data_IF_833204076826
#
_entry.id   IF_833204076826
#
_cell.length_a   1.000
_cell.length_b   1.000
_cell.length_c   1.000
_cell.angle_alpha   90.00
_cell.angle_beta   90.00
_cell.angle_gamma   90.00
#
_symmetry.space_group_name_H-M   'P 1'
#
loop_
_entity.id
_entity.type
_entity.pdbx_description
1 polymer ?
#
# COMPACT_ATOMS: atom_id res chain seq x y z
N UNK A 1 -11.60 -16.37 13.17
CA UNK A 1 -11.05 -15.84 11.57
C UNK A 1 -10.59 -14.69 12.23
N UNK A 2 -9.45 -14.15 11.35
CA UNK A 2 -8.55 -13.26 11.58
C UNK A 2 -8.67 -12.51 10.91
N UNK A 3 -9.37 -11.32 10.93
CA UNK A 3 -8.67 -9.84 9.98
C UNK A 3 -7.15 -9.60 9.65
N UNK A 4 -6.27 -9.16 8.64
CA UNK A 4 -5.32 -8.91 8.48
C UNK A 4 -5.81 -7.13 8.10
N UNK A 5 -5.06 -6.59 9.19
CA UNK A 5 -5.98 -5.08 9.59
C UNK A 5 -5.08 -4.39 7.53
N UNK A 6 -5.50 -3.47 7.30
CA UNK A 6 -4.62 -3.05 6.20
C UNK A 6 -4.44 -1.85 6.75
N UNK A 7 -2.86 -1.45 7.52
CA UNK A 7 -2.95 -0.04 7.69
C UNK A 7 -2.71 0.78 6.65
N UNK A 8 -3.51 1.66 5.96
CA UNK A 8 -3.11 3.31 5.36
C UNK A 8 -2.29 3.87 6.48
N UNK A 9 -1.21 3.85 5.67
CA UNK A 9 -0.10 4.91 6.06
C UNK A 9 -0.29 5.75 6.26
N UNK A 10 -1.04 6.04 7.59
CA UNK A 10 -1.21 7.00 8.43
C UNK A 10 -0.16 7.70 9.43
N UNK A 11 0.79 8.09 9.25
CA UNK A 11 1.90 8.43 10.12
C UNK A 11 1.14 9.42 11.25
N UNK A 12 1.23 8.19 12.42
CA UNK A 12 1.13 9.12 13.91
C UNK A 12 2.16 9.95 14.56
N UNK A 13 1.51 11.59 14.20
CA UNK A 13 2.07 11.91 14.72
C UNK A 13 2.34 12.11 16.42
N UNK A 14 3.79 11.34 16.88
CA UNK A 14 3.84 11.38 18.40
C UNK A 14 4.28 12.76 18.84
N UNK A 15 3.17 13.89 19.42
CA UNK A 15 3.63 15.43 20.33
C UNK A 15 4.89 14.91 21.72
N UNK A 16 6.19 14.89 21.60
CA UNK A 16 6.79 15.30 22.88
C UNK A 16 6.82 16.88 23.21
N UNK A 17 6.28 17.26 24.19
CA UNK A 17 6.04 18.19 24.86
C UNK A 17 7.38 18.09 26.07
N UNK A 18 8.00 19.08 25.76
CA UNK A 18 9.44 19.36 26.41
C UNK A 18 9.13 20.46 27.45
N UNK A 19 9.18 20.41 28.72
CA UNK A 19 9.06 20.81 30.01
C UNK A 19 10.23 21.64 29.74
N UNK A 20 10.46 23.17 30.19
CA UNK A 20 11.96 23.73 30.55
C UNK A 20 11.38 24.23 31.84
N UNK A 21 11.96 23.91 33.08
CA UNK A 21 12.28 24.47 33.88
C UNK A 21 12.86 25.50 34.52
N UNK A 22 12.03 27.01 34.91
CA UNK A 22 12.91 27.88 35.26
C UNK A 22 13.57 28.30 35.91
N UNK A 23 14.51 28.62 36.00
CA UNK A 23 15.90 29.34 37.08
C UNK A 23 15.55 30.76 37.45
N UNK A 24 15.66 30.90 38.38
CA UNK A 24 15.33 32.56 39.21
C UNK A 24 16.65 33.02 39.08
N UNK A 25 16.12 34.20 38.61
CA UNK A 25 17.29 35.39 38.84
C UNK A 25 17.99 35.69 40.19
N UNK A 26 19.23 35.78 40.19
CA UNK A 26 19.72 37.23 41.60
C UNK A 26 20.92 37.40 40.79
N UNK A 27 21.26 39.26 40.36
CA UNK A 27 22.32 39.85 40.74
C UNK A 27 23.24 39.48 41.56
N UNK A 28 24.45 40.26 41.18
CA UNK A 28 24.96 41.64 40.65
C UNK A 28 26.39 41.71 40.99
N UNK A 29 26.79 42.52 39.95
CA UNK A 29 28.19 42.91 40.36
C UNK A 29 29.31 43.04 39.24
N UNK A 30 30.13 43.45 38.39
CA UNK A 30 31.57 43.25 38.18
C UNK A 30 31.84 44.56 36.93
N UNK A 31 32.10 45.92 37.04
CA UNK A 31 32.43 46.49 35.95
C UNK A 31 34.00 46.46 35.26
N UNK A 32 33.73 45.78 33.98
CA UNK A 32 35.43 46.66 33.20
C UNK A 32 34.93 47.50 32.04
N UNK A 33 35.54 48.76 30.98
CA UNK A 33 35.49 48.81 30.22
C UNK A 33 36.60 48.39 29.59
N UNK A 34 35.93 48.49 28.06
CA UNK A 34 37.07 47.75 27.06
C UNK A 34 36.55 47.93 25.56
N UNK A 35 35.85 49.06 24.61
CA UNK A 35 36.41 49.31 23.50
C UNK A 35 36.12 48.68 22.23
N UNK A 36 35.54 48.42 21.78
CA UNK A 36 35.48 47.59 20.50
C UNK A 36 33.78 46.84 20.01
N UNK A 37 32.73 47.77 19.64
CA UNK A 37 31.43 47.86 19.54
C UNK A 37 31.16 47.33 18.01
N UNK A 38 31.29 46.24 18.06
CA UNK A 38 30.90 45.39 17.13
C UNK A 38 29.18 45.49 17.16
N UNK A 39 28.31 46.53 16.24
CA UNK A 39 27.28 46.89 16.37
C UNK A 39 26.29 45.04 16.20
N UNK A 40 26.70 44.39 17.67
CA UNK A 40 25.86 43.18 17.44
C UNK A 40 24.26 43.25 17.64
N UNK A 41 23.37 43.00 16.06
CA UNK A 41 22.24 43.25 16.45
C UNK A 41 21.55 41.43 16.76
N UNK A 42 20.72 41.91 17.98
CA UNK A 42 20.10 40.68 18.44
C UNK A 42 19.19 39.92 17.61
N UNK A 43 19.10 38.51 17.82
CA UNK A 43 18.54 38.19 16.95
C UNK A 43 16.77 37.89 17.56
N UNK A 44 15.50 38.39 16.69
CA UNK A 44 14.34 38.54 17.32
C UNK A 44 13.65 37.28 16.47
N UNK A 45 13.65 37.04 15.46
CA UNK A 45 13.00 35.83 14.83
C UNK A 45 14.09 35.71 13.73
N UNK A 46 13.54 34.81 13.34
CA UNK A 46 13.54 33.71 11.82
C UNK A 46 12.17 33.29 10.99
N UNK A 47 12.74 33.67 9.72
CA UNK A 47 11.00 33.21 8.90
C UNK A 47 11.65 32.08 7.49
N UNK A 48 11.02 31.50 6.95
CA UNK A 48 11.63 31.64 5.96
C UNK A 48 11.04 31.69 4.40
N UNK A 49 11.53 31.69 3.39
CA UNK A 49 10.99 32.14 1.97
C UNK A 49 9.44 31.29 1.49
N UNK A 50 9.55 29.90 1.93
CA UNK A 50 8.95 29.23 1.86
C UNK A 50 8.22 27.97 3.15
N UNK A 51 7.01 28.08 3.32
CA UNK A 51 6.28 27.31 3.74
C UNK A 51 5.93 25.99 3.80
N UNK A 52 5.30 25.88 2.38
CA UNK A 52 5.52 24.40 1.83
C UNK A 52 6.49 24.68 0.69
N UNK A 53 6.93 23.18 0.12
CA UNK A 53 7.34 22.44 -1.19
C UNK A 53 6.73 21.22 -1.26
N UNK A 54 6.43 21.39 -2.69
CA UNK A 54 6.03 20.20 -3.46
C UNK A 54 6.65 19.62 -4.15
N UNK A 55 8.34 18.63 -4.27
CA UNK A 55 8.88 17.76 -4.42
C UNK A 55 8.78 16.39 -5.10
N UNK A 56 9.45 15.91 -6.61
CA UNK A 56 9.70 14.79 -6.74
C UNK A 56 10.69 14.23 -6.00
N UNK A 57 10.10 12.53 -5.34
CA UNK A 57 11.72 11.93 -5.54
C UNK A 57 12.90 12.45 -5.91
N UNK A 58 13.99 12.17 -5.39
CA UNK A 58 15.71 12.87 -5.71
C UNK A 58 15.65 14.27 -6.29
N UNK A 59 14.64 15.58 -6.37
CA UNK A 59 14.73 16.16 -6.67
C UNK A 59 15.10 17.01 -5.57
N UNK A 60 15.76 18.39 -5.52
CA UNK A 60 16.51 18.90 -4.43
C UNK A 60 15.51 20.94 -4.28
N UNK A 61 15.75 21.29 -3.66
CA UNK A 61 15.17 22.65 -3.36
C UNK A 61 15.94 23.10 -2.39
N UNK A 62 16.14 24.92 -2.40
CA UNK A 62 17.01 25.40 -1.27
C UNK A 62 15.70 26.14 -0.58
N UNK A 63 15.88 26.25 0.82
CA UNK A 63 14.95 26.96 1.93
C UNK A 63 15.91 28.53 2.22
N UNK A 64 15.01 29.32 2.13
CA UNK A 64 16.22 30.57 2.70
C UNK A 64 15.78 30.99 3.90
N UNK A 65 16.93 31.40 4.98
CA UNK A 65 16.09 31.82 5.83
C UNK A 65 16.75 33.09 6.28
N UNK A 66 15.42 34.16 6.71
CA UNK A 66 15.94 35.65 7.04
C UNK A 66 15.86 36.09 7.97
N UNK A 67 16.98 36.47 8.93
CA UNK A 67 16.67 36.89 10.38
C UNK A 67 16.62 38.09 10.63
N UNK A 68 15.73 38.51 11.42
CA UNK A 68 14.93 39.81 12.26
C UNK A 68 15.61 39.82 13.50
N UNK A 69 15.91 41.43 14.12
CA UNK A 69 15.94 42.71 12.74
C UNK A 69 16.56 42.37 11.54
N UNK A 70 16.36 43.00 10.42
CA UNK A 70 17.68 43.77 9.65
C UNK A 70 18.84 43.97 9.50
N UNK A 71 20.00 42.86 9.27
CA UNK A 71 21.18 42.92 9.63
C UNK A 71 21.74 42.38 10.90
N UNK A 72 20.53 41.44 11.46
CA UNK A 72 21.46 40.49 12.50
C UNK A 72 22.00 39.32 12.09
N UNK A 73 22.79 38.91 12.41
CA UNK A 73 23.68 37.88 11.91
C UNK A 73 23.89 36.61 12.77
N UNK A 74 23.55 35.61 11.99
CA UNK A 74 23.52 34.03 13.21
C UNK A 74 23.98 32.68 12.30
N UNK A 75 23.72 31.85 13.04
CA UNK A 75 24.00 30.51 12.18
C UNK A 75 22.90 29.97 12.40
N UNK A 76 21.74 29.45 11.22
CA UNK A 76 20.41 28.57 11.17
C UNK A 76 20.73 27.72 11.64
N UNK A 77 20.53 26.63 12.60
CA UNK A 77 20.07 25.24 11.97
C UNK A 77 18.94 24.44 11.37
N UNK A 78 19.13 23.63 10.89
CA UNK A 78 18.49 22.45 10.36
C UNK A 78 17.89 21.31 10.74
N UNK A 79 17.00 21.05 10.52
CA UNK A 79 16.67 19.54 11.21
C UNK A 79 15.02 19.07 10.08
N UNK A 80 15.08 17.51 9.95
CA UNK A 80 14.07 17.14 9.76
C UNK A 80 12.83 16.50 10.19
N UNK A 81 11.88 16.45 10.36
CA UNK A 81 11.11 15.34 11.27
C UNK A 81 10.95 14.05 10.58
N UNK A 82 11.49 13.98 9.65
CA UNK A 82 12.13 12.48 8.55
C UNK A 82 12.50 12.38 7.74
N UNK A 83 14.03 12.35 8.09
CA UNK A 83 14.77 12.72 7.35
C UNK A 83 14.83 11.41 6.06
N UNK A 84 13.99 10.15 6.44
CA UNK A 84 14.11 9.11 5.22
C UNK A 84 12.94 9.28 4.04
N UNK A 85 12.27 10.56 4.40
CA UNK A 85 11.48 11.23 3.66
C UNK A 85 11.70 12.63 3.17
N UNK A 86 12.53 13.28 3.39
CA UNK A 86 13.47 14.56 3.04
C UNK A 86 13.86 15.13 4.02
N UNK A 87 14.99 15.18 3.58
CA UNK A 87 16.64 15.94 4.36
C UNK A 87 17.10 16.87 4.08
N UNK A 88 17.59 17.72 4.97
CA UNK A 88 17.77 18.83 4.98
C UNK A 88 19.60 18.82 5.31
N UNK A 89 20.41 19.94 4.02
CA UNK A 89 21.78 19.80 4.95
C UNK A 89 21.80 21.15 5.52
N UNK A 90 23.22 21.52 6.46
CA UNK A 90 23.32 22.52 6.84
C UNK A 90 23.08 23.87 6.29
N UNK A 91 23.13 23.90 4.88
CA UNK A 91 22.81 25.51 4.09
C UNK A 91 21.78 25.46 3.50
N UNK A 92 20.31 24.61 4.27
CA UNK A 92 19.03 24.37 3.84
C UNK A 92 18.86 24.31 2.75
N UNK A 93 19.63 22.86 1.97
CA UNK A 93 19.51 22.33 0.95
C UNK A 93 18.14 21.22 1.34
N UNK A 94 17.24 21.12 0.54
CA UNK A 94 16.26 20.17 1.46
C UNK A 94 16.38 19.29 -0.11
N UNK A 95 16.73 17.99 0.17
CA UNK A 95 16.46 16.62 -0.61
C UNK A 95 15.37 16.25 -0.64
N UNK A 96 14.42 16.13 -1.36
CA UNK A 96 13.81 14.63 -1.37
C UNK A 96 14.35 13.01 -1.48
N UNK A 97 13.77 12.22 -0.57
CA UNK A 97 14.37 11.08 -0.67
C UNK A 97 13.32 9.96 -0.56
N UNK A 98 12.19 10.40 -0.06
CA UNK A 98 10.97 8.94 -0.31
C UNK A 98 9.61 9.70 -0.45
N UNK A 99 8.69 9.27 -1.42
CA UNK A 99 7.15 9.76 -1.35
C UNK A 99 6.75 9.44 0.16
N UNK A 100 6.33 11.08 0.70
CA UNK A 100 5.37 11.35 1.57
C UNK A 100 5.60 12.59 2.14
N UNK A 101 5.18 12.95 3.60
CA UNK A 101 5.10 14.12 3.89
C UNK A 101 6.35 14.41 5.06
N UNK A 102 7.01 15.28 4.90
CA UNK A 102 8.05 15.67 6.27
C UNK A 102 7.98 17.18 6.62
N UNK A 103 8.05 17.47 7.94
CA UNK A 103 8.53 19.24 8.19
C UNK A 103 10.53 19.46 8.36
N UNK A 104 10.44 20.49 7.33
CA UNK A 104 11.64 20.83 7.76
C UNK A 104 11.70 22.56 8.52
N UNK A 105 12.51 22.32 9.55
CA UNK A 105 12.35 23.25 10.63
C UNK A 105 13.94 23.97 10.30
N UNK A 106 13.70 25.40 10.22
CA UNK A 106 15.16 26.43 10.90
C UNK A 106 14.88 27.09 12.03
N UNK A 107 16.03 27.02 12.75
CA UNK A 107 16.17 27.09 14.31
C UNK A 107 17.44 28.21 14.31
N UNK A 108 16.85 29.62 15.26
CA UNK A 108 18.26 29.99 15.71
C UNK A 108 17.63 30.32 17.32
N UNK A 109 18.45 29.93 18.24
CA UNK A 109 18.41 30.57 19.49
C UNK A 109 16.60 29.59 20.16
N UNK A 110 15.51 30.45 20.35
CA UNK A 110 14.42 30.39 20.63
C UNK A 110 13.73 30.28 19.15
N UNK A 111 13.98 31.00 18.80
CA UNK A 111 13.55 31.37 17.32
C UNK A 111 13.25 29.89 16.48
N UNK A 112 11.84 29.39 15.62
CA UNK A 112 12.25 28.55 14.84
C UNK A 112 11.04 28.84 13.36
N UNK A 113 11.10 28.36 12.22
CA UNK A 113 10.69 28.59 11.41
C UNK A 113 10.16 26.79 10.54
N UNK A 114 9.19 26.85 9.78
CA UNK A 114 8.68 25.43 9.22
C UNK A 114 8.31 25.44 8.22
N UNK A 115 8.86 24.95 7.13
CA UNK A 115 8.42 24.21 5.63
C UNK A 115 8.22 23.09 5.81
N UNK A 116 6.68 22.57 5.30
CA UNK A 116 6.33 21.50 4.81
C UNK A 116 6.45 20.79 3.77
N UNK A 117 7.39 19.76 3.43
CA UNK A 117 7.76 18.99 2.11
C UNK A 117 6.61 18.20 2.05
N UNK A 118 6.38 17.96 0.66
CA UNK A 118 5.37 16.84 0.02
C UNK A 118 6.42 16.47 -0.90
N UNK A 119 6.56 15.00 -0.89
CA UNK A 119 7.55 14.25 -1.40
C UNK A 119 6.67 13.35 -2.64
N UNK A 120 6.62 13.81 -3.71
CA UNK A 120 5.51 12.93 -4.69
C UNK A 120 6.96 11.72 -5.51
N UNK A 121 6.09 10.74 -5.55
CA UNK A 121 7.07 9.34 -6.45
C UNK A 121 7.61 9.66 -7.82
N UNK A 122 8.18 8.82 -8.37
CA UNK A 122 8.15 8.67 -9.95
C UNK A 122 6.66 8.19 -10.49
N UNK A 123 6.34 8.98 -11.33
CA UNK A 123 5.39 7.84 -11.82
C UNK A 123 5.82 6.73 -12.55
N UNK A 124 5.86 5.59 -12.03
CA UNK A 124 6.03 4.64 -12.38
C UNK A 124 4.88 3.92 -13.14
N UNK A 125 5.21 3.94 -14.68
CA UNK A 125 4.18 3.44 -15.78
C UNK A 125 4.85 1.89 -16.04
N UNK A 126 3.32 1.33 -15.35
CA UNK A 126 2.93 0.02 -15.25
C UNK A 126 2.70 -0.66 -16.40
N UNK A 127 3.59 -1.24 -17.44
CA UNK A 127 3.34 -1.66 -19.33
C UNK A 127 3.09 -3.34 -19.30
N UNK A 128 2.27 -3.71 -18.56
CA UNK A 128 1.71 -5.48 -18.72
C UNK A 128 0.68 -5.77 -19.27
N UNK A 129 0.29 -6.43 -20.31
CA UNK A 129 -0.96 -6.12 -20.98
C UNK A 129 -2.21 -6.93 -20.36
N UNK A 130 -2.38 -7.19 -19.23
CA UNK A 130 -3.65 -7.75 -18.02
C UNK A 130 -3.97 -5.90 -17.78
N UNK A 131 -3.12 -5.17 -17.71
CA UNK A 131 -3.51 -3.50 -17.53
C UNK A 131 -4.12 -2.96 -18.97
N UNK A 132 -4.12 -3.79 -19.75
CA UNK A 132 -4.24 -3.03 -20.79
C UNK A 132 -6.03 -2.81 -21.36
N UNK A 133 -6.51 -3.53 -20.21
CA UNK A 133 -8.03 -4.33 -20.54
C UNK A 133 -8.78 -2.77 -20.05
N UNK A 134 -10.45 -2.92 -19.86
CA UNK A 134 -11.31 -2.47 -18.94
C UNK A 134 -12.41 -2.71 -18.35
N UNK A 135 -12.97 -2.22 -17.72
CA UNK A 135 -13.94 -2.70 -16.48
C UNK A 135 -13.71 -3.80 -16.07
N UNK A 136 -12.64 -3.13 -14.91
CA UNK A 136 -11.86 -4.09 -13.91
C UNK A 136 -12.86 -4.27 -12.55
N UNK A 137 -13.22 -4.91 -12.41
CA UNK A 137 -13.60 -5.26 -10.62
C UNK A 137 -12.21 -6.46 -10.04
N UNK A 138 -11.59 -5.35 -8.99
CA UNK A 138 -10.36 -4.95 -8.43
C UNK A 138 -10.68 -5.85 -7.46
N UNK A 139 -9.78 -7.53 -6.82
CA UNK A 139 -9.93 -7.52 -5.89
C UNK A 139 -8.55 -7.72 -4.90
N UNK A 140 -7.63 -7.74 -5.58
CA UNK A 140 -5.68 -7.51 -5.05
C UNK A 140 -5.50 -6.54 -6.15
N UNK A 141 -4.51 -5.61 -5.68
CA UNK A 141 -3.42 -4.47 -6.65
C UNK A 141 -2.64 -3.63 -5.98
N UNK A 142 -1.75 -3.60 -6.65
CA UNK A 142 -0.66 -2.30 -5.58
C UNK A 142 -1.36 -1.00 -5.83
N UNK A 143 -1.56 0.10 -5.00
CA UNK A 143 -1.75 1.38 -5.39
C UNK A 143 -1.21 1.87 -6.70
N UNK A 144 -0.39 1.67 -7.50
CA UNK A 144 0.54 2.43 -8.54
C UNK A 144 -0.05 1.43 -9.77
N UNK A 145 -0.47 0.52 -9.55
CA UNK A 145 -0.75 -0.60 -10.50
C UNK A 145 -2.46 -0.09 -10.93
N UNK A 146 -3.03 0.33 -9.58
CA UNK A 146 -4.30 0.73 -9.12
C UNK A 146 -4.47 1.39 -10.12
N UNK A 147 -3.72 2.63 -9.51
CA UNK A 147 -3.99 4.60 -10.13
C UNK A 147 -3.88 4.21 -11.81
N UNK A 148 -3.19 3.32 -12.39
CA UNK A 148 -2.92 3.09 -13.75
C UNK A 148 -4.34 2.91 -14.60
N UNK A 149 -4.87 2.27 -13.81
CA UNK A 149 -5.99 2.14 -14.17
C UNK A 149 -7.61 2.23 -13.78
N UNK A 150 -7.07 2.96 -12.64
CA UNK A 150 -8.41 3.56 -12.25
C UNK A 150 -9.46 4.39 -13.09
N UNK A 151 -9.63 4.66 -13.86
CA UNK A 151 -10.22 5.74 -14.97
C UNK A 151 -11.28 4.51 -15.57
N UNK A 152 -10.57 3.28 -15.36
CA UNK A 152 -11.56 1.60 -16.13
C UNK A 152 -12.06 0.59 -14.82
N UNK A 153 -12.11 0.99 -13.49
CA UNK A 153 -12.33 0.56 -12.64
C UNK A 153 -14.07 0.26 -12.67
N UNK A 154 -14.18 -0.44 -12.88
CA UNK A 154 -15.60 -0.38 -12.46
C UNK A 154 -16.47 -0.58 -10.87
N UNK A 155 -15.50 -1.62 -9.88
CA UNK A 155 -15.63 -1.83 -8.42
C UNK A 155 -14.08 -1.66 -7.93
N UNK A 156 -13.42 -0.86 -7.06
CA UNK A 156 -12.78 -1.31 -5.92
C UNK A 156 -13.39 -2.46 -4.76
N UNK A 157 -12.73 -3.52 -4.83
CA UNK A 157 -12.82 -4.63 -4.31
C UNK A 157 -12.13 -5.14 -3.04
N UNK A 158 -10.88 -3.99 -3.47
CA UNK A 158 -9.78 -4.52 -2.77
C UNK A 158 -10.15 -4.34 -0.87
N UNK A 159 -9.24 -5.34 0.09
CA UNK A 159 -9.51 -5.14 1.40
C UNK A 159 -9.67 -3.60 1.86
N UNK A 160 -10.56 -3.20 1.98
CA UNK A 160 -10.42 -2.52 3.69
C UNK A 160 -10.39 -2.37 5.26
N UNK A 161 -10.50 -1.67 6.25
CA UNK A 161 -10.71 -1.75 7.35
C UNK A 161 -12.14 -1.95 7.83
N UNK A 162 -13.24 -1.75 6.95
CA UNK A 162 -14.42 -1.24 6.98
C UNK A 162 -15.36 -2.36 6.19
N UNK A 163 -15.29 -2.18 5.26
CA UNK A 163 -16.44 -2.79 4.27
C UNK A 163 -16.23 -3.88 3.79
N UNK A 164 -14.83 -4.27 3.32
CA UNK A 164 -14.20 -5.60 2.01
C UNK A 164 -13.20 -5.68 3.04
N UNK A 165 -13.07 -6.96 3.23
CA UNK A 165 -12.22 -7.78 4.04
C UNK A 165 -11.13 -8.93 3.43
N UNK A 166 -10.14 -9.31 3.89
CA UNK A 166 -9.64 -10.41 3.79
C UNK A 166 -9.68 -10.74 4.61
N UNK A 167 -10.21 -12.16 4.90
CA UNK A 167 -10.60 -13.39 5.82
C UNK A 167 -9.78 -14.66 6.13
N UNK A 168 -8.67 -14.63 6.96
CA UNK A 168 -7.84 -15.86 7.00
C UNK A 168 -9.09 -16.67 7.92
N UNK A 169 -9.10 -18.11 7.51
CA UNK A 169 -9.89 -19.03 8.10
C UNK A 169 -8.91 -19.60 9.09
N UNK A 170 -9.68 -19.78 10.69
CA UNK A 170 -9.13 -19.71 11.78
C UNK A 170 -7.86 -21.10 11.96
N UNK A 171 -6.87 -20.66 12.38
CA UNK A 171 -6.10 -22.25 12.04
C UNK A 171 -5.19 -22.59 11.24
N UNK A 172 -5.47 -22.00 10.07
CA UNK A 172 -5.69 -22.91 9.09
C UNK A 172 -3.85 -21.59 8.53
N UNK A 173 -3.91 -20.31 7.90
CA UNK A 173 -3.41 -19.79 7.57
C UNK A 173 -2.68 -18.84 8.35
N UNK A 174 -1.32 -18.43 8.29
CA UNK A 174 -1.34 -16.82 8.60
C UNK A 174 -0.22 -15.65 7.59
N UNK A 175 -0.43 -14.68 8.30
CA UNK A 175 -0.13 -13.74 7.14
C UNK A 175 1.22 -13.65 6.92
N UNK A 176 1.54 -14.07 5.57
CA UNK A 176 3.44 -13.33 5.97
C UNK A 176 3.64 -12.42 5.60
N UNK A 177 4.81 -11.98 5.15
CA UNK A 177 5.49 -10.67 5.40
C UNK A 177 5.94 -10.90 3.57
N UNK A 178 5.09 -9.98 2.62
CA UNK A 178 6.12 -9.82 1.71
C UNK A 178 7.49 -9.16 1.61
N UNK A 179 7.71 -9.73 0.90
CA UNK A 179 9.30 -9.42 0.57
C UNK A 179 9.74 -10.19 -1.38
N UNK A 180 10.81 -9.17 -1.75
CA UNK A 180 11.06 -8.31 -2.82
C UNK A 180 9.77 -7.72 -3.73
N UNK A 181 9.62 -8.36 -4.95
CA UNK A 181 9.42 -7.15 -5.93
C UNK A 181 7.57 -7.84 -5.74
N UNK A 182 6.35 -7.28 -6.42
CA UNK A 182 5.06 -7.41 -6.59
C UNK A 182 5.10 -8.11 -8.01
N UNK A 183 3.73 -8.61 -8.41
CA UNK A 183 3.35 -9.20 -9.56
C UNK A 183 3.88 -8.36 -10.69
N UNK A 184 3.87 -6.98 -10.83
CA UNK A 184 4.33 -6.14 -11.87
C UNK A 184 5.94 -5.41 -11.87
N UNK A 185 6.79 -6.37 -10.97
CA UNK A 185 7.88 -5.98 -10.26
C UNK A 185 8.44 -4.98 -9.54
N UNK A 186 7.08 -4.12 -8.61
CA UNK A 186 6.70 -3.15 -8.03
C UNK A 186 7.61 -3.21 -6.70
N UNK A 187 8.30 -2.78 -5.98
CA UNK A 187 8.68 -2.55 -4.51
C UNK A 187 7.37 -2.24 -3.57
N UNK A 188 5.77 -2.48 -3.99
CA UNK A 188 4.82 -2.69 -3.19
C UNK A 188 4.28 -3.65 -2.75
N UNK A 189 3.12 -3.77 -1.95
CA UNK A 189 2.88 -4.86 -1.54
C UNK A 189 2.38 -5.68 -1.79
N UNK A 190 1.55 -7.31 -1.44
CA UNK A 190 0.53 -7.94 -2.02
C UNK A 190 0.45 -8.60 -0.87
N UNK A 191 -0.50 -9.67 -0.73
CA UNK A 191 -1.31 -10.57 -0.42
C UNK A 191 0.18 -11.85 0.03
N UNK A 192 0.77 -12.01 1.09
CA UNK A 192 1.37 -13.05 1.46
C UNK A 192 0.78 -14.46 2.18
N UNK A 193 0.53 -15.31 2.15
CA UNK A 193 -0.03 -16.29 2.81
C UNK A 193 0.38 -17.31 3.54
N UNK A 194 1.03 -17.72 4.77
CA UNK A 194 1.73 -18.95 5.47
C UNK A 194 0.89 -20.08 5.38
N UNK A 195 1.02 -21.30 4.77
CA UNK A 195 0.66 -22.29 5.52
C UNK A 195 0.74 -22.74 6.65
N UNK A 196 -0.32 -23.12 7.41
CA UNK A 196 0.01 -23.60 8.86
C UNK A 196 -0.03 -25.54 8.56
N UNK A 197 -0.13 -26.03 10.07
CA UNK A 197 0.09 -27.21 10.34
C UNK A 197 -1.38 -28.03 9.81
N UNK A 198 -2.75 -27.37 9.55
CA UNK A 198 -3.98 -27.83 9.17
C UNK A 198 -3.55 -28.08 7.80
N UNK A 199 -4.16 -29.31 7.38
CA UNK A 199 -4.72 -29.58 6.50
C UNK A 199 -5.06 -28.66 5.03
N UNK A 200 -6.03 -28.46 5.14
CA UNK A 200 -6.89 -27.14 4.06
C UNK A 200 -6.80 -26.21 4.69
N UNK A 201 -6.20 -24.95 4.31
CA UNK A 201 -5.95 -24.03 4.96
C UNK A 201 -6.35 -22.79 3.52
N UNK A 202 -7.15 -21.53 4.39
CA UNK A 202 -7.92 -20.57 3.12
C UNK A 202 -8.17 -19.56 3.60
N UNK A 203 -8.20 -18.33 2.74
CA UNK A 203 -8.17 -16.92 2.87
C UNK A 203 -9.64 -16.94 1.97
N UNK A 204 -10.48 -15.36 1.73
CA UNK A 204 -10.98 -14.87 0.95
C UNK A 204 -11.68 -13.63 0.71
N UNK A 205 -11.53 -12.90 0.14
CA UNK A 205 -11.99 -11.87 -0.14
C UNK A 205 -14.09 -11.41 -0.19
N UNK A 206 -14.14 -10.68 0.65
CA UNK A 206 -15.62 -10.59 0.93
C UNK A 206 -15.88 -8.97 1.17
N UNK A 207 -17.17 -8.86 0.83
CA UNK A 207 -18.26 -7.63 1.23
C UNK A 207 -18.74 -7.63 2.36
N UNK A 208 -18.83 -6.71 3.42
CA UNK A 208 -20.28 -6.80 4.31
C UNK A 208 -21.39 -5.81 3.73
N UNK A 209 -22.30 -6.15 4.43
CA UNK A 209 -23.69 -5.49 3.90
C UNK A 209 -23.73 -4.13 3.72
N UNK A 210 -22.53 -3.28 4.27
CA UNK A 210 -22.60 -1.66 4.28
C UNK A 210 -22.03 -1.53 2.81
N UNK A 211 -20.69 -2.15 2.56
CA UNK A 211 -20.51 -1.74 0.89
C UNK A 211 -21.50 -1.84 0.34
N UNK A 212 -22.80 -2.83 -0.17
CA UNK A 212 -23.89 -2.54 -1.04
C UNK A 212 -23.46 -3.78 -2.27
N UNK A 213 -24.57 -3.82 -2.40
CA UNK A 213 -24.38 -4.70 -3.66
C UNK A 213 -23.44 -4.30 -4.96
N UNK A 214 -22.40 -5.58 -5.28
CA UNK A 214 -21.19 -5.72 -5.98
C UNK A 214 -22.04 -6.25 -7.24
N UNK A 215 -22.48 -5.32 -8.34
CA UNK A 215 -22.88 -5.28 -9.75
C UNK A 215 -21.70 -5.83 -10.64
N UNK A 216 -22.18 -6.97 -10.99
CA UNK A 216 -21.46 -7.89 -12.02
C UNK A 216 -22.16 -8.22 -12.91
N UNK A 217 -23.34 -7.97 -13.26
CA UNK A 217 -23.79 -8.04 -14.81
C UNK A 217 -23.34 -8.24 -16.09
N UNK A 218 -22.48 -7.31 -15.80
CA UNK A 218 -21.79 -7.29 -17.46
C UNK A 218 -21.05 -8.51 -17.56
N UNK A 219 -20.42 -9.07 -16.75
CA UNK A 219 -20.15 -10.57 -16.95
C UNK A 219 -20.93 -11.67 -17.40
N UNK A 220 -22.50 -11.82 -16.99
CA UNK A 220 -23.58 -12.61 -17.76
C UNK A 220 -23.44 -11.95 -19.15
N UNK A 221 -23.66 -10.51 -19.18
CA UNK A 221 -24.07 -10.28 -20.57
C UNK A 221 -23.05 -10.56 -21.41
N UNK A 222 -21.54 -10.03 -21.10
CA UNK A 222 -20.40 -10.70 -22.15
C UNK A 222 -19.93 -11.26 -21.76
N UNK A 223 -19.95 -13.00 -21.21
CA UNK A 223 -19.05 -13.54 -20.78
C UNK A 223 -17.76 -14.08 -21.61
N UNK A 224 -18.08 -13.81 -22.54
CA UNK A 224 -16.37 -14.25 -23.94
C UNK A 224 -15.53 -13.08 -23.74
N UNK A 225 -15.88 -12.28 -23.07
CA UNK A 225 -14.88 -10.90 -22.79
C UNK A 225 -13.90 -10.75 -21.94
N UNK A 226 -14.88 -11.31 -20.93
CA UNK A 226 -14.42 -11.49 -19.16
C UNK A 226 -13.66 -12.45 -19.24
N UNK A 227 -12.30 -12.19 -18.14
CA UNK A 227 -11.14 -12.77 -17.83
C UNK A 227 -11.11 -12.92 -15.91
N UNK A 228 -10.60 -13.69 -15.62
CA UNK A 228 -10.31 -13.80 -13.82
C UNK A 228 -9.39 -13.72 -14.41
N UNK A 229 -8.24 -12.94 -14.05
CA UNK A 229 -6.34 -12.88 -13.72
C UNK A 229 -6.50 -12.70 -12.46
N UNK A 230 -5.63 -13.95 -11.97
CA UNK A 230 -4.87 -14.09 -10.61
C UNK A 230 -3.41 -14.25 -11.19
N UNK A 231 -2.57 -13.13 -10.18
CA UNK A 231 -1.17 -13.78 -10.28
C UNK A 231 -0.73 -14.08 -8.98
N UNK A 232 0.50 -15.37 -9.31
CA UNK A 232 0.40 -16.20 -8.34
C UNK A 232 2.13 -16.07 -8.15
N UNK A 233 2.47 -16.69 -6.72
CA UNK A 233 3.52 -16.83 -6.79
C UNK A 233 3.68 -18.05 -5.43
N UNK A 234 4.54 -19.13 -5.53
CA UNK A 234 3.88 -20.19 -4.17
C UNK A 234 5.25 -21.16 -4.29
N UNK A 235 6.26 -21.31 -3.00
CA UNK A 235 6.61 -22.17 -2.65
C UNK A 235 6.50 -23.74 -2.26
N UNK A 236 4.51 -23.75 -2.33
CA UNK A 236 3.91 -24.96 -2.25
C UNK A 236 3.80 -26.41 -2.79
N UNK A 237 4.68 -27.15 -2.44
CA UNK A 237 4.47 -29.02 -3.18
C UNK A 237 3.70 -30.08 -2.51
N UNK A 238 3.02 -30.18 -3.34
CA UNK A 238 2.12 -31.96 -3.08
C UNK A 238 0.57 -31.41 -2.59
N UNK A 239 0.40 -30.01 -3.08
CA UNK A 239 -1.00 -30.13 -3.27
C UNK A 239 -1.24 -28.69 -4.18
N UNK A 240 -2.76 -29.08 -4.55
CA UNK A 240 -2.77 -28.04 -5.50
C UNK A 240 -3.74 -26.61 -4.66
N UNK A 241 -3.33 -25.61 -5.41
CA UNK A 241 -4.08 -24.60 -4.75
C UNK A 241 -5.65 -24.56 -5.50
N UNK A 242 -6.69 -24.29 -4.38
CA UNK A 242 -7.72 -24.63 -4.95
C UNK A 242 -8.61 -22.60 -5.08
N UNK A 243 -9.39 -22.65 -5.68
CA UNK A 243 -10.02 -21.45 -6.25
C UNK A 243 -11.19 -22.00 -6.32
N UNK A 244 -11.90 -21.10 -5.17
CA UNK A 244 -13.44 -20.92 -5.08
C UNK A 244 -14.05 -19.28 -5.75
N UNK A 245 -14.85 -19.64 -6.60
CA UNK A 245 -15.28 -18.14 -6.71
C UNK A 245 -17.22 -18.00 -6.56
N UNK A 246 -17.63 -16.93 -6.30
CA UNK A 246 -19.19 -16.80 -5.76
C UNK A 246 -19.84 -15.83 -6.61
N UNK A 247 -20.72 -16.31 -7.30
CA UNK A 247 -21.43 -15.18 -8.04
C UNK A 247 -22.65 -14.41 -7.22
N UNK A 248 -23.23 -14.52 -6.25
CA UNK A 248 -24.06 -14.82 -5.46
C UNK A 248 -24.86 -16.01 -5.06
N UNK A 249 -25.07 -17.05 -5.89
CA UNK A 249 -26.02 -18.20 -6.06
C UNK A 249 -25.36 -19.14 -5.73
N UNK A 250 -24.20 -19.62 -6.44
CA UNK A 250 -23.69 -20.57 -6.26
C UNK A 250 -21.94 -20.56 -5.95
N UNK A 251 -21.34 -21.55 -5.81
CA UNK A 251 -19.90 -21.60 -5.25
C UNK A 251 -19.21 -22.52 -6.64
N UNK A 252 -18.40 -21.73 -7.41
CA UNK A 252 -17.84 -22.79 -8.88
C UNK A 252 -16.41 -22.67 -7.64
N UNK A 253 -15.84 -23.91 -8.30
CA UNK A 253 -14.46 -24.34 -7.72
C UNK A 253 -13.84 -24.95 -9.00
N UNK A 254 -12.40 -24.96 -8.38
CA UNK A 254 -11.14 -25.34 -9.46
C UNK A 254 -9.92 -25.19 -8.94
N UNK A 255 -8.99 -25.83 -9.40
CA UNK A 255 -7.64 -25.92 -8.61
C UNK A 255 -6.48 -25.23 -9.51
N UNK A 256 -5.22 -25.22 -9.80
CA UNK A 256 -3.99 -24.92 -10.21
C UNK A 256 -3.31 -25.86 -9.26
N UNK A 257 -2.21 -26.59 -10.26
CA UNK A 257 -1.58 -27.69 -9.70
C UNK A 257 -1.87 -29.03 -9.01
N UNK A 258 -3.08 -29.57 -9.75
CA UNK A 258 -3.72 -30.97 -9.58
C UNK A 258 -5.28 -30.58 -9.26
N UNK A 259 -5.82 -31.94 -8.77
CA UNK A 259 -7.46 -32.11 -8.95
C UNK A 259 -7.20 -31.65 -7.87
N UNK A 260 -8.72 -31.17 -7.37
CA UNK A 260 -8.94 -30.74 -5.76
C UNK A 260 -10.38 -31.49 -5.32
N UNK A 261 -10.22 -32.57 -4.21
CA UNK A 261 -11.09 -33.23 -3.52
C UNK A 261 -11.83 -32.17 -2.45
N UNK A 262 -13.05 -32.04 -2.74
CA UNK A 262 -14.11 -31.39 -1.65
C UNK A 262 -15.06 -32.39 -1.03
N UNK A 263 -15.33 -32.59 0.10
CA UNK A 263 -16.29 -33.83 0.36
C UNK A 263 -16.74 -34.93 -0.67
N UNK A 264 -15.76 -35.31 -1.08
CA UNK A 264 -16.16 -36.84 -2.22
C UNK A 264 -16.05 -36.31 -3.34
N UNK A 265 -16.65 -34.67 -3.61
CA UNK A 265 -16.31 -34.43 -5.16
C UNK A 265 -15.17 -33.69 -5.97
N UNK A 266 -14.46 -34.48 -6.95
CA UNK A 266 -13.33 -34.04 -7.39
C UNK A 266 -13.33 -33.26 -8.61
N UNK A 267 -12.59 -31.86 -8.53
CA UNK A 267 -12.85 -31.02 -9.44
C UNK A 267 -11.38 -30.73 -9.94
N UNK A 268 -11.49 -30.93 -11.01
CA UNK A 268 -10.25 -31.03 -11.98
C UNK A 268 -9.20 -29.56 -11.99
N UNK A 269 -8.12 -30.21 -12.16
CA UNK A 269 -7.10 -28.84 -12.62
C UNK A 269 -7.72 -28.02 -13.50
N UNK A 270 -7.58 -26.46 -13.63
CA UNK A 270 -7.74 -25.68 -14.67
C UNK A 270 -6.90 -25.57 -15.19
N UNK A 271 -5.57 -25.58 -14.57
CA UNK A 271 -3.90 -25.40 -15.08
C UNK A 271 -3.01 -25.91 -14.30
N UNK A 272 -1.79 -25.90 -15.06
CA UNK A 272 -0.19 -26.87 -14.18
C UNK A 272 0.20 -25.61 -13.38
N UNK A 273 0.21 -25.77 -11.95
CA UNK A 273 1.40 -25.13 -11.34
C UNK A 273 2.88 -24.70 -11.65
N UNK A 274 2.95 -23.77 -11.51
CA UNK A 274 4.98 -23.07 -11.88
C UNK A 274 5.18 -22.89 -10.10
N UNK A 275 6.26 -23.53 -9.47
CA UNK A 275 6.83 -23.61 -8.62
C UNK A 275 8.35 -22.58 -8.45
N UNK A 276 8.49 -22.01 -9.35
CA UNK A 276 10.24 -21.69 -9.95
C UNK A 276 10.78 -20.63 -8.97
N UNK A 277 9.61 -20.24 -8.00
CA UNK A 277 10.37 -18.89 -6.98
C UNK A 277 10.01 -17.76 -7.46
N UNK A 278 8.93 -17.48 -8.94
CA UNK A 278 8.73 -16.35 -9.73
C UNK A 278 6.92 -15.90 -9.84
N UNK A 279 6.82 -14.30 -10.07
CA UNK A 279 5.20 -14.52 -10.30
C UNK A 279 4.68 -15.15 -11.58
N UNK A 280 3.77 -15.74 -11.58
CA UNK A 280 3.30 -16.28 -12.83
C UNK A 280 1.84 -16.12 -12.55
N UNK A 281 1.13 -16.30 -13.61
CA UNK A 281 -0.62 -15.86 -13.74
C UNK A 281 -1.71 -16.57 -14.12
N UNK A 282 -2.83 -17.16 -14.09
CA UNK A 282 -3.46 -17.38 -15.12
C UNK A 282 -4.58 -16.84 -15.42
N UNK A 283 -5.35 -17.13 -16.20
CA UNK A 283 -6.16 -15.61 -17.14
C UNK A 283 -7.55 -16.69 -17.14
N UNK A 284 -8.31 -16.95 -16.07
CA UNK A 284 -9.85 -17.79 -16.68
C UNK A 284 -10.97 -17.43 -17.12
N UNK A 285 -11.36 -17.48 -18.14
CA UNK A 285 -12.18 -17.13 -18.96
C UNK A 285 -13.49 -17.10 -18.10
N UNK A 286 -14.58 -16.10 -18.24
CA UNK A 286 -15.60 -16.11 -17.34
C UNK A 286 -16.52 -17.15 -18.21
N UNK A 287 -16.44 -17.83 -19.45
CA UNK A 287 -16.86 -18.86 -20.20
C UNK A 287 -16.83 -20.40 -19.11
N UNK A 288 -15.68 -20.05 -19.14
CA UNK A 288 -15.04 -21.23 -18.02
C UNK A 288 -16.03 -21.43 -16.67
N UNK A 289 -16.19 -19.86 -15.85
CA UNK A 289 -16.55 -19.92 -14.68
C UNK A 289 -18.21 -20.68 -14.89
N UNK A 290 -18.77 -20.34 -16.00
CA UNK A 290 -20.30 -20.32 -16.54
C UNK A 290 -20.43 -21.85 -16.38
N UNK A 291 -19.03 -22.60 -17.02
CA UNK A 291 -19.07 -24.35 -17.00
C UNK A 291 -19.52 -24.81 -15.68
N UNK A 292 -19.23 -24.20 -14.71
CA UNK A 292 -18.89 -24.18 -13.12
C UNK A 292 -20.51 -23.95 -12.46
N UNK A 293 -21.18 -23.19 -13.14
CA UNK A 293 -22.42 -23.00 -12.83
C UNK A 293 -22.75 -21.75 -12.60
N UNK A 294 -21.78 -20.38 -12.58
CA UNK A 294 -21.40 -19.41 -11.82
C UNK A 294 -21.45 -18.22 -13.48
N UNK A 295 -23.07 -17.22 -12.87
CA UNK A 295 -23.71 -16.82 -13.87
C UNK A 295 -23.57 -15.46 -13.77
N UNK A 296 -23.08 -14.81 -13.16
CA UNK A 296 -23.01 -13.68 -12.40
C UNK A 296 -24.40 -12.82 -12.88
N UNK A 297 -25.83 -13.30 -12.98
CA UNK A 297 -26.81 -13.37 -13.12
C UNK A 297 -27.65 -11.89 -12.02
N UNK A 298 -27.16 -11.33 -11.22
CA UNK A 298 -27.28 -10.54 -10.03
C UNK A 298 -26.53 -10.22 -9.20
N UNK A 299 -26.39 -9.07 -8.97
CA UNK A 299 -25.50 -8.11 -7.28
C UNK A 299 -25.27 -9.16 -6.28
N UNK A 300 -23.93 -9.26 -5.78
CA UNK A 300 -23.52 -10.17 -4.98
C UNK A 300 -23.90 -9.25 -3.89
N UNK A 301 -24.09 -9.99 -2.48
CA UNK A 301 -24.77 -8.77 -1.49
C UNK A 301 -24.09 -10.05 -0.42
N UNK A 302 -23.00 -9.12 0.72
CA UNK A 302 -22.50 -10.38 1.75
C UNK A 302 -21.78 -11.55 1.48
N UNK A 303 -20.96 -11.48 0.53
CA UNK A 303 -20.39 -12.62 0.19
C UNK A 303 -19.03 -12.68 0.03
N UNK A 304 -18.58 -13.69 -0.13
CA UNK A 304 -16.88 -14.31 -0.19
C UNK A 304 -17.61 -13.67 -2.32
N UNK A 305 -16.62 -13.44 -2.58
CA UNK A 305 -16.13 -13.24 -3.86
C UNK A 305 -15.25 -14.06 -4.53
N UNK A 306 -13.88 -14.03 -3.68
CA UNK A 306 -12.88 -15.25 -4.12
C UNK A 306 -12.66 -15.61 -2.72
N UNK A 307 -12.23 -17.22 -2.67
CA UNK A 307 -11.89 -18.04 -1.82
C UNK A 307 -10.40 -18.24 -2.35
N UNK A 308 -8.88 -18.39 -1.92
CA UNK A 308 -8.27 -19.32 -2.13
C UNK A 308 -7.83 -20.52 -0.73
N UNK A 309 -7.57 -21.64 -1.31
CA UNK A 309 -7.20 -22.69 -0.78
C UNK A 309 -5.42 -23.31 -0.71
N UNK A 310 -5.38 -23.44 0.03
CA UNK A 310 -3.88 -24.14 -0.03
C UNK A 310 -3.49 -25.12 1.22
N UNK A 311 -2.46 -26.07 1.36
CA UNK A 311 -2.13 -26.47 2.29
C UNK A 311 -0.83 -27.52 1.57
N UNK A 312 -0.43 -28.56 2.49
CA UNK A 312 0.37 -29.21 2.32
C UNK A 312 1.64 -29.23 3.32
N UNK A 313 2.31 -28.85 2.63
CA UNK A 313 3.82 -28.36 3.24
C UNK A 313 3.64 -26.80 4.12
N UNK A 314 3.65 -27.21 5.69
CA UNK A 314 3.66 -26.38 6.34
C UNK A 314 5.02 -25.49 6.61
N UNK A 315 4.57 -23.73 6.71
CA UNK A 315 5.77 -23.22 6.21
C UNK A 315 5.88 -21.84 4.96
N UNK A 316 5.36 -23.03 3.79
CA UNK A 316 5.00 -22.59 2.50
C UNK A 316 4.41 -21.62 2.51
N UNK A 317 4.60 -20.52 1.26
CA UNK A 317 3.79 -19.39 1.02
C UNK A 317 2.98 -19.54 0.09
N UNK A 318 1.96 -19.32 -0.02
CA UNK A 318 0.91 -18.69 -1.68
C UNK A 318 0.85 -17.09 -1.27
N UNK A 319 1.75 -16.59 -2.63
CA UNK A 319 1.42 -15.24 -2.37
C UNK A 319 0.89 -14.86 -3.45
N UNK A 320 0.06 -13.79 -3.71
CA UNK A 320 -1.36 -13.34 -4.82
C UNK A 320 -1.37 -12.12 -4.63
N UNK A 321 -1.22 -11.38 -6.13
CA UNK A 321 -1.46 -10.60 -6.55
C UNK A 321 -1.84 -10.04 -7.80
N UNK A 322 -2.45 -8.86 -8.69
CA UNK A 322 -3.46 -8.79 -9.67
C UNK A 322 -4.08 -9.78 -9.78
N UNK A 323 -5.65 -9.47 -8.83
CA UNK A 323 -6.30 -10.33 -8.53
C UNK A 323 -7.83 -9.23 -9.14
N UNK A 324 -7.77 -9.86 -10.50
CA UNK A 324 -9.40 -8.85 -10.62
C UNK A 324 -10.05 -9.37 -12.03
N UNK A 325 -11.59 -9.17 -12.44
CA UNK A 325 -11.91 -9.57 -13.63
C UNK A 325 -11.90 -8.40 -14.29
N UNK A 326 -11.76 -8.56 -15.61
CA UNK A 326 -11.18 -7.60 -16.73
C UNK A 326 -11.54 -7.70 -17.85
N UNK A 327 -12.85 -6.62 -18.93
CA UNK A 327 -12.56 -7.29 -20.20
C UNK A 327 -11.39 -6.96 -20.67
N UNK A 328 -11.12 -8.00 -21.28
CA UNK A 328 -9.24 -8.10 -22.04
C UNK A 328 -9.12 -7.47 -23.53
N UNK A 329 -8.67 -6.63 -23.62
CA UNK A 329 -8.19 -5.78 -24.64
C UNK A 329 -7.95 -6.92 -25.84
N UNK A 330 -8.43 -6.72 -26.73
CA UNK A 330 -8.75 -7.15 -28.26
C UNK A 330 -7.18 -6.82 -29.04
#
# INVERSE_FOLDING_TARGET
MTKIKFLLFTLLCAVITLQTTGCSSSDDGGNDNGNGGSNVITVTGVSLDKTTLSLKEGATATLGATLAPAGATGNVSWSSSDATVASVNNSGVVTAVKKGTASIVAAIGTFTATCVVTVTGEDVVVTDPSLSGSNYFVLQLDDVSFASIQSKVTADLRPDDVNKNLYIWENTLSAGTPAGTNFYGLSQGWVSLVVGTVGWSGAGWNTNADFGPVDMTDLFDNPGDYYLHIGYKTSQTGRPIAIIVNDGNADGKFSIGGDFVDNGTTYPSFATITTDGKWNSIEVPVTKLNELGLFFDKPLVKKNILAVLGGGTAGTTIDLDAIFYYKKAK
#
